data_IF_976947599673
#
_entry.id   IF_976947599673
#
_cell.length_a   1.000
_cell.length_b   1.000
_cell.length_c   1.000
_cell.angle_alpha   90.00
_cell.angle_beta   90.00
_cell.angle_gamma   90.00
#
_symmetry.space_group_name_H-M   'P 1'
#
loop_
_entity.id
_entity.type
_entity.pdbx_description
1 polymer ?
#
# COMPACT_ATOMS: atom_id res chain seq x y z
N UNK A 1 -9.62 -12.35 8.05
CA UNK A 1 -8.31 -13.95 7.93
C UNK A 1 -7.01 -13.02 8.39
N UNK A 2 -6.18 -12.41 7.86
CA UNK A 2 -4.90 -11.85 8.95
C UNK A 2 -4.98 -11.92 10.67
N UNK A 3 -5.83 -11.13 10.95
CA UNK A 3 -6.34 -11.28 12.47
C UNK A 3 -6.34 -12.42 12.94
N UNK A 4 -7.34 -13.30 12.22
CA UNK A 4 -7.37 -14.91 12.81
C UNK A 4 -6.22 -15.68 12.90
N UNK A 5 -5.63 -15.59 11.88
CA UNK A 5 -4.46 -16.39 11.78
C UNK A 5 -3.15 -15.59 12.97
N UNK A 6 -2.89 -14.65 13.14
CA UNK A 6 -1.93 -13.97 13.86
C UNK A 6 -2.51 -13.42 15.21
N UNK A 7 -4.04 -13.52 15.68
CA UNK A 7 -4.83 -13.00 16.66
C UNK A 7 -3.92 -11.43 16.99
N UNK A 8 -3.66 -10.67 15.95
CA UNK A 8 -3.26 -8.82 16.22
C UNK A 8 -3.51 -8.37 14.83
N UNK A 9 -3.77 -6.89 15.07
CA UNK A 9 -3.64 -5.99 13.80
C UNK A 9 -2.16 -5.79 13.05
N UNK A 10 -2.32 -5.98 11.80
CA UNK A 10 -1.09 -5.50 11.17
C UNK A 10 -0.45 -4.11 11.38
N UNK A 11 0.62 -4.63 12.33
CA UNK A 11 1.41 -3.28 12.57
C UNK A 11 1.90 -1.70 11.66
N UNK A 12 1.54 -2.20 10.62
CA UNK A 12 2.25 -1.09 9.50
C UNK A 12 0.91 -1.63 8.08
N UNK A 13 1.10 -0.47 7.40
CA UNK A 13 0.24 -0.85 5.98
C UNK A 13 1.24 -2.01 5.38
N UNK A 14 2.79 -2.09 5.75
CA UNK A 14 3.45 -2.70 4.92
C UNK A 14 2.89 -4.55 4.60
N UNK A 15 2.38 -4.64 5.95
CA UNK A 15 1.40 -6.52 5.78
C UNK A 15 0.54 -6.25 4.73
N UNK A 16 -0.70 -5.55 4.47
CA UNK A 16 -1.89 -5.57 3.31
C UNK A 16 -0.66 -5.55 2.08
N UNK A 17 -0.03 -4.44 2.07
CA UNK A 17 1.12 -3.91 0.39
C UNK A 17 2.12 -5.39 -0.01
N UNK A 18 2.77 -6.17 1.15
CA UNK A 18 3.59 -7.34 1.05
C UNK A 18 2.64 -8.91 0.48
N UNK A 19 1.57 -9.25 1.29
CA UNK A 19 0.47 -9.79 1.24
C UNK A 19 -0.02 -9.05 -0.92
N UNK A 20 -0.38 -7.79 -0.98
CA UNK A 20 -0.38 -7.32 -2.41
C UNK A 20 0.04 -7.80 -3.33
N UNK A 21 1.43 -7.16 -2.89
CA UNK A 21 2.81 -7.80 -4.34
C UNK A 21 2.84 -9.18 -4.51
N UNK A 22 2.67 -10.16 -3.78
CA UNK A 22 2.46 -11.45 -4.23
C UNK A 22 1.70 -11.94 -4.76
N UNK A 23 0.21 -11.45 -4.68
CA UNK A 23 -0.92 -12.10 -5.27
C UNK A 23 -1.21 -11.34 -6.62
N UNK A 24 -0.31 -10.45 -6.85
CA UNK A 24 -0.35 -9.08 -7.89
C UNK A 24 0.45 -9.95 -8.74
N UNK A 25 1.99 -10.41 -8.52
CA UNK A 25 2.79 -11.28 -9.19
C UNK A 25 2.27 -12.55 -9.28
N UNK A 26 1.55 -13.11 -8.80
CA UNK A 26 0.78 -14.74 -9.01
C UNK A 26 -0.46 -14.59 -10.15
N UNK A 27 -1.24 -13.83 -10.11
CA UNK A 27 -2.10 -12.98 -11.13
C UNK A 27 -1.47 -12.59 -12.49
N UNK A 28 -0.28 -12.33 -12.73
CA UNK A 28 1.00 -11.49 -13.62
C UNK A 28 1.20 -12.76 -13.95
N UNK A 29 1.51 -14.00 -13.55
CA UNK A 29 1.91 -15.51 -13.69
C UNK A 29 0.63 -16.03 -14.84
N UNK A 30 -0.30 -16.51 -14.16
CA UNK A 30 -1.51 -16.30 -14.16
C UNK A 30 -1.71 -16.26 -15.47
N UNK A 31 -1.89 -14.75 -16.36
CA UNK A 31 -2.28 -14.54 -17.20
C UNK A 31 -0.73 -14.66 -18.07
N UNK A 32 0.32 -14.85 -17.58
CA UNK A 32 1.56 -14.83 -18.86
C UNK A 32 1.38 -15.92 -19.56
N UNK A 33 0.85 -16.85 -18.51
CA UNK A 33 1.40 -18.60 -19.07
C UNK A 33 2.65 -18.97 -18.89
N UNK A 34 3.39 -18.42 -18.63
CA UNK A 34 5.20 -18.26 -18.47
C UNK A 34 5.92 -17.84 -17.90
N UNK A 35 7.04 -18.10 -17.26
CA UNK A 35 7.81 -17.55 -16.64
C UNK A 35 9.03 -16.51 -17.59
N UNK A 36 8.89 -16.40 -18.76
CA UNK A 36 9.80 -15.96 -19.45
C UNK A 36 9.61 -14.03 -19.16
N UNK A 37 10.82 -13.42 -18.91
CA UNK A 37 11.18 -12.29 -18.33
C UNK A 37 9.74 -11.13 -18.67
N UNK A 38 9.99 -11.02 -20.26
CA UNK A 38 9.40 -9.90 -21.20
C UNK A 38 8.01 -10.15 -21.25
N UNK A 39 7.54 -11.46 -21.36
CA UNK A 39 6.17 -11.69 -21.47
C UNK A 39 5.52 -11.50 -20.08
N UNK A 40 5.91 -12.04 -18.40
CA UNK A 40 5.89 -11.85 -17.52
C UNK A 40 5.49 -10.15 -17.51
N UNK A 41 6.27 -9.33 -17.76
CA UNK A 41 6.22 -7.91 -17.29
C UNK A 41 5.17 -7.31 -18.07
N UNK A 42 5.31 -7.88 -19.38
CA UNK A 42 4.00 -6.99 -20.31
C UNK A 42 2.71 -7.52 -19.63
N UNK A 43 2.68 -9.03 -19.11
CA UNK A 43 1.44 -8.95 -18.50
C UNK A 43 0.71 -8.39 -17.41
N UNK A 44 2.20 -8.55 -16.47
CA UNK A 44 2.06 -7.71 -15.29
C UNK A 44 1.56 -5.60 -15.50
N UNK A 45 1.72 -5.37 -16.68
CA UNK A 45 1.43 -4.40 -17.06
C UNK A 45 0.07 -3.88 -17.36
N UNK A 46 -0.49 -5.12 -17.37
CA UNK A 46 -2.11 -5.05 -18.05
C UNK A 46 -2.63 -5.74 -16.91
N UNK A 47 -1.91 -6.15 -15.78
CA UNK A 47 -2.91 -6.46 -14.59
C UNK A 47 -3.58 -5.63 -13.77
N UNK A 48 -4.48 -5.64 -13.77
CA UNK A 48 -5.46 -4.83 -12.15
C UNK A 48 -5.59 -5.70 -10.98
N UNK A 49 -5.25 -5.11 -10.49
CA UNK A 49 -5.27 -5.80 -8.92
C UNK A 49 -6.11 -4.92 -7.77
N UNK A 50 -7.30 -5.28 -7.30
CA UNK A 50 -8.18 -4.13 -6.30
C UNK A 50 -7.03 -5.25 -5.01
N UNK A 51 -6.63 -4.52 -4.23
CA UNK A 51 -5.68 -4.32 -3.17
C UNK A 51 -6.73 -3.98 -1.63
N UNK A 52 -6.19 -4.95 -0.65
CA UNK A 52 -6.34 -4.37 0.65
C UNK A 52 -5.71 -3.13 1.29
N UNK A 53 -5.08 -2.83 0.15
CA UNK A 53 -4.71 -1.25 0.72
C UNK A 53 -5.33 -0.45 0.50
N UNK A 54 -6.74 -0.29 -0.33
CA UNK A 54 -7.89 0.70 -0.77
C UNK A 54 -7.07 0.86 -1.76
N UNK A 55 -6.48 0.85 -3.05
CA UNK A 55 -6.07 0.99 -4.00
C UNK A 55 -6.52 -0.33 -5.27
N UNK A 56 -6.74 -0.35 -6.26
CA UNK A 56 -6.45 -0.70 -7.13
C UNK A 56 -4.79 -1.10 -7.93
N UNK A 57 -3.68 -2.11 -7.78
CA UNK A 57 -2.70 -1.94 -8.24
C UNK A 57 -2.50 -1.96 -9.26
N UNK A 58 -1.97 -0.98 -10.03
CA UNK A 58 -1.82 -0.93 -11.37
C UNK A 58 -0.44 -0.99 -11.90
N UNK A 59 0.33 -0.96 -12.78
CA UNK A 59 1.46 -0.44 -13.20
C UNK A 59 1.71 0.41 -14.23
N UNK A 60 2.35 1.60 -14.07
CA UNK A 60 2.46 2.73 -15.10
C UNK A 60 3.96 3.39 -15.15
N UNK A 61 4.49 4.30 -16.12
CA UNK A 61 5.99 4.74 -15.77
C UNK A 61 5.75 6.00 -15.08
N UNK A 62 6.93 5.83 -14.25
CA UNK A 62 7.12 7.05 -13.42
C UNK A 62 8.18 8.07 -14.23
N UNK A 63 8.47 8.89 -13.42
CA UNK A 63 10.15 9.86 -13.61
C UNK A 63 11.42 9.33 -13.88
N UNK A 64 11.18 8.05 -12.78
CA UNK A 64 12.46 7.34 -12.79
C UNK A 64 12.21 5.92 -13.29
N UNK A 65 11.40 5.29 -13.22
CA UNK A 65 11.54 3.86 -13.58
C UNK A 65 9.84 3.83 -14.79
N UNK A 66 10.50 2.59 -15.51
CA UNK A 66 9.61 2.37 -16.08
C UNK A 66 8.04 1.55 -15.39
N UNK A 67 8.30 0.99 -14.57
CA UNK A 67 7.46 0.00 -14.07
C UNK A 67 7.28 0.45 -12.58
N UNK A 68 6.23 1.52 -12.19
CA UNK A 68 5.28 1.80 -11.15
C UNK A 68 4.51 1.55 -10.25
N UNK A 69 4.47 0.88 -9.15
CA UNK A 69 3.03 0.30 -8.67
C UNK A 69 2.49 1.76 -8.06
N UNK A 70 2.05 1.37 -6.76
CA UNK A 70 1.45 2.50 -6.01
C UNK A 70 1.98 3.96 -6.18
N UNK A 71 0.97 5.17 -6.76
CA UNK A 71 2.07 6.29 -6.59
C UNK A 71 1.22 7.11 -5.39
N UNK A 72 -0.61 7.15 -4.71
CA UNK A 72 -0.58 8.14 -3.57
C UNK A 72 0.12 6.98 -2.24
N UNK A 73 0.53 8.24 -1.66
CA UNK A 73 1.19 7.28 -0.11
C UNK A 73 0.59 8.06 0.88
N UNK A 74 0.16 7.39 2.06
CA UNK A 74 -0.43 7.43 3.43
C UNK A 74 0.30 7.45 4.37
N UNK A 75 0.21 8.86 5.01
CA UNK A 75 0.93 9.16 6.44
C UNK A 75 0.11 8.93 7.58
N UNK A 76 0.99 8.10 7.79
CA UNK A 76 0.23 7.45 9.18
C UNK A 76 0.58 8.26 10.89
N UNK A 77 0.11 8.53 11.78
CA UNK A 77 0.77 8.90 13.16
C UNK A 77 0.30 8.25 14.11
N UNK A 78 0.80 7.51 15.09
CA UNK A 78 0.43 7.44 16.93
C UNK A 78 -0.03 8.22 17.28
N UNK A 79 -1.24 8.18 17.56
CA UNK A 79 -1.95 9.06 18.42
C UNK A 79 -2.40 8.13 19.69
N UNK A 80 -2.42 8.37 20.83
CA UNK A 80 -3.39 7.87 21.96
C UNK A 80 -2.86 6.24 21.96
N UNK A 81 -1.78 5.69 21.70
CA UNK A 81 -1.71 4.19 21.08
C UNK A 81 -2.28 3.55 19.97
N UNK A 82 -3.58 4.18 18.87
CA UNK A 82 -3.55 4.07 18.05
C UNK A 82 -2.79 4.25 16.42
N UNK A 83 -3.05 4.02 15.17
CA UNK A 83 -2.40 3.84 14.49
C UNK A 83 -3.15 4.91 13.72
N UNK A 84 -3.37 6.23 12.87
CA UNK A 84 -4.25 6.94 12.67
C UNK A 84 -3.78 7.08 11.03
N UNK A 85 -4.95 7.33 10.30
CA UNK A 85 -4.27 7.90 8.88
C UNK A 85 -4.87 9.47 9.05
N UNK A 86 -3.48 9.86 8.83
CA UNK A 86 -3.39 11.62 8.58
C UNK A 86 -3.76 12.33 7.35
N UNK A 87 -3.02 11.54 6.22
CA UNK A 87 -3.34 12.67 4.68
C UNK A 87 -3.22 10.71 4.23
N UNK A 88 -3.84 10.76 2.91
CA UNK A 88 -5.03 11.64 1.83
C UNK A 88 -6.07 11.98 3.09
N UNK A 89 -6.53 13.34 3.21
CA UNK A 89 -7.70 13.84 3.46
C UNK A 89 -9.05 12.83 3.52
N UNK A 90 -9.08 12.39 2.35
CA UNK A 90 -10.17 11.96 1.79
C UNK A 90 -10.47 11.06 2.93
N UNK A 91 -9.45 9.88 3.38
CA UNK A 91 -9.21 8.86 4.01
C UNK A 91 -9.10 8.80 5.73
N UNK A 92 -8.78 10.27 5.83
CA UNK A 92 -8.42 10.77 7.38
C UNK A 92 -9.01 10.30 8.35
N UNK A 93 -8.05 9.31 9.30
CA UNK A 93 -9.35 9.23 10.77
C UNK A 93 -8.68 9.85 11.88
N UNK A 94 -7.70 10.94 11.67
CA UNK A 94 -7.78 11.86 12.71
C UNK A 94 -6.88 13.00 11.93
N UNK A 95 -6.62 14.42 12.42
CA UNK A 95 -6.21 15.17 12.67
C UNK A 95 -4.54 15.02 13.04
N UNK A 96 -3.40 15.68 12.06
CA UNK A 96 -2.13 15.57 12.81
C UNK A 96 -2.14 15.91 14.06
N UNK A 97 -1.47 15.47 14.76
CA UNK A 97 -1.32 15.67 16.52
C UNK A 97 0.22 16.30 16.07
N UNK A 98 0.36 17.84 16.67
CA UNK A 98 1.87 18.43 17.07
C UNK A 98 2.47 17.37 17.65
N UNK A 99 4.09 17.12 17.69
CA UNK A 99 4.68 16.14 18.92
C UNK A 99 4.57 17.34 20.36
N UNK A 100 4.51 18.39 20.18
CA UNK A 100 4.66 19.37 21.39
C UNK A 100 3.75 20.80 21.13
N UNK A 101 3.14 20.83 22.01
CA UNK A 101 2.50 22.45 21.84
C UNK A 101 3.28 23.67 21.62
N UNK A 102 2.58 24.20 21.01
CA UNK A 102 3.42 25.84 20.24
C UNK A 102 3.89 26.32 21.95
N UNK A 103 5.36 26.95 20.94
CA UNK A 103 6.29 27.33 22.13
C UNK A 103 5.48 28.40 23.17
N UNK A 104 4.84 29.20 22.93
CA UNK A 104 4.70 29.87 23.17
C UNK A 104 2.92 29.36 24.71
N UNK A 105 2.93 28.30 24.26
CA UNK A 105 1.81 26.93 25.20
C UNK A 105 2.74 26.28 25.87
N UNK A 106 4.34 26.26 25.86
CA UNK A 106 4.84 25.33 26.75
C UNK A 106 5.14 25.07 28.21
#
# INVERSE_FOLDING_TARGET
AYIKEYNQEPATYFAPLAYTNIYFVAEGIKKAKTLEKAALIQALRETRYVSPVGETLTINPSRVIKNQGFTKQKILQWQKGVQQVIWPFEFSTAQLAHPFPAWDKR
#
